data_IF_728356335392
#
_entry.id   IF_728356335392
#
_cell.length_a   1.000
_cell.length_b   1.000
_cell.length_c   1.000
_cell.angle_alpha   90.00
_cell.angle_beta   90.00
_cell.angle_gamma   90.00
#
_symmetry.space_group_name_H-M   'P 1'
#
loop_
_entity.id
_entity.type
_entity.pdbx_description
1 polymer ?
#
# COMPACT_ATOMS: atom_id res chain seq x y z
N UNK A 1 2.58 7.39 8.85
CA UNK A 1 1.53 6.75 9.38
C UNK A 1 0.68 7.01 10.87
N UNK A 2 -0.08 6.70 10.75
CA UNK A 2 -1.17 6.72 12.06
C UNK A 2 -1.22 5.13 12.85
N UNK A 3 -0.54 5.50 13.76
CA UNK A 3 -0.73 3.66 14.81
C UNK A 3 -1.83 2.84 14.96
N UNK A 4 -1.86 2.02 14.07
CA UNK A 4 -2.80 0.52 14.38
C UNK A 4 -3.54 0.70 13.19
N UNK A 5 -3.60 2.24 12.53
CA UNK A 5 -4.54 1.82 11.74
C UNK A 5 -3.92 2.35 9.71
N UNK A 6 -2.89 2.63 9.48
CA UNK A 6 -2.12 2.63 8.56
C UNK A 6 -1.61 3.64 8.08
N UNK A 7 -1.13 4.15 6.37
CA UNK A 7 -0.27 5.08 6.11
C UNK A 7 -1.48 6.27 5.80
N UNK A 8 -0.98 7.30 5.87
CA UNK A 8 -1.77 8.64 5.48
C UNK A 8 -1.24 9.30 3.95
N UNK A 9 -2.45 9.42 3.19
CA UNK A 9 -2.13 10.04 1.83
C UNK A 9 -1.60 11.28 1.67
N UNK A 10 -1.82 12.10 3.06
CA UNK A 10 -1.60 13.41 2.97
C UNK A 10 -0.70 14.08 4.09
N UNK A 11 0.02 14.51 4.59
CA UNK A 11 0.95 15.13 5.65
C UNK A 11 0.35 15.98 6.73
N UNK A 12 -0.97 16.70 6.16
CA UNK A 12 -1.72 17.42 7.48
C UNK A 12 -3.21 17.53 7.83
N UNK A 13 -3.49 16.33 7.03
CA UNK A 13 -4.68 15.26 7.83
C UNK A 13 -4.73 14.10 8.27
N UNK A 14 -5.62 13.34 8.55
CA UNK A 14 -5.45 11.93 8.98
C UNK A 14 -6.17 11.22 8.73
N UNK A 15 -6.01 11.08 7.32
CA UNK A 15 -6.95 10.45 6.39
C UNK A 15 -5.87 9.20 5.81
N UNK A 16 -6.13 7.90 5.75
CA UNK A 16 -5.91 6.52 5.98
C UNK A 16 -6.59 6.13 4.38
N UNK A 17 -5.32 5.60 3.73
CA UNK A 17 -5.58 4.77 2.57
C UNK A 17 -5.61 3.20 2.10
N UNK A 18 -6.10 2.56 2.00
CA UNK A 18 -5.58 1.23 2.12
C UNK A 18 -4.73 1.09 0.48
N UNK A 19 -4.60 2.05 -0.71
CA UNK A 19 -3.60 2.23 -1.31
C UNK A 19 -2.04 2.59 -0.72
N UNK A 20 -1.97 3.59 0.01
CA UNK A 20 -0.70 3.84 0.17
C UNK A 20 -0.01 2.80 1.66
N UNK A 21 -1.08 2.71 2.01
CA UNK A 21 -0.90 1.33 3.50
C UNK A 21 -0.02 0.54 2.43
N UNK A 22 -0.69 -0.34 1.46
CA UNK A 22 -0.04 -1.23 1.00
C UNK A 22 1.02 -1.34 -0.02
N UNK A 23 0.83 0.03 -0.39
CA UNK A 23 2.47 0.30 -1.14
C UNK A 23 3.40 0.43 0.25
N UNK A 24 3.47 1.09 1.19
CA UNK A 24 4.17 0.69 2.48
C UNK A 24 4.52 -1.01 2.54
N UNK A 25 3.60 -1.68 3.12
CA UNK A 25 3.66 -2.68 2.56
C UNK A 25 4.74 -3.45 2.21
N UNK A 26 4.70 -3.58 0.81
CA UNK A 26 5.25 -3.68 -0.45
C UNK A 26 7.08 -2.91 0.00
N UNK A 27 7.16 -2.10 0.40
CA UNK A 27 8.06 -1.37 1.07
C UNK A 27 8.94 -1.53 1.87
N UNK A 28 8.29 -2.25 2.71
CA UNK A 28 8.82 -3.19 3.93
C UNK A 28 9.26 -4.70 3.45
N UNK A 29 7.92 -5.22 2.69
CA UNK A 29 8.53 -6.24 2.12
C UNK A 29 10.07 -6.49 1.12
N UNK A 30 10.09 -5.49 0.56
CA UNK A 30 11.18 -5.18 -0.18
C UNK A 30 12.54 -4.95 0.78
N UNK A 31 12.55 -4.91 1.48
CA UNK A 31 13.97 -4.31 2.56
C UNK A 31 14.01 -5.45 3.69
N UNK A 32 13.02 -6.54 3.43
CA UNK A 32 12.87 -7.94 4.24
C UNK A 32 12.14 -7.78 5.27
N UNK A 33 12.11 -6.46 5.74
CA UNK A 33 10.97 -6.83 7.21
C UNK A 33 9.73 -6.66 6.57
N UNK A 34 9.20 -8.37 6.50
CA UNK A 34 8.09 -9.22 6.41
C UNK A 34 7.04 -8.93 7.65
N UNK A 35 7.62 -8.87 8.69
CA UNK A 35 6.65 -8.96 9.85
C UNK A 35 5.67 -7.47 9.84
N UNK A 36 6.47 -6.21 9.85
CA UNK A 36 5.76 -5.12 9.72
C UNK A 36 4.63 -5.25 8.23
N UNK A 37 5.26 -5.36 7.45
CA UNK A 37 4.68 -5.66 6.08
C UNK A 37 3.59 -6.04 5.94
N UNK A 38 3.84 -7.20 7.00
CA UNK A 38 1.84 -8.56 7.25
C UNK A 38 1.31 -7.67 7.99
N UNK A 39 1.99 -6.58 9.03
CA UNK A 39 0.62 -5.60 9.76
C UNK A 39 0.17 -4.91 8.94
N UNK A 40 0.88 -3.75 8.09
CA UNK A 40 0.31 -3.01 7.70
C UNK A 40 -0.68 -3.65 6.40
N UNK A 41 -0.50 -4.46 6.08
CA UNK A 41 -1.37 -5.44 5.40
C UNK A 41 -2.59 -5.54 5.83
N UNK A 42 -2.83 -5.89 7.02
CA UNK A 42 -3.57 -6.47 7.92
C UNK A 42 -4.48 -4.88 8.63
N UNK A 43 -3.85 -4.12 8.42
CA UNK A 43 -4.48 -2.44 8.85
C UNK A 43 -5.25 -2.16 7.62
N UNK A 44 -5.07 -2.80 6.29
CA UNK A 44 -5.94 -2.28 5.43
C UNK A 44 -7.72 -3.15 5.13
N UNK A 45 -7.81 -4.04 6.35
CA UNK A 45 -9.01 -4.35 6.80
C UNK A 45 -10.74 -3.77 6.94
N UNK A 46 -10.15 -2.87 7.67
CA UNK A 46 -11.33 -1.59 7.91
C UNK A 46 -12.09 -1.11 6.64
N UNK A 47 -10.87 -1.45 5.85
CA UNK A 47 -11.71 -0.12 4.08
C UNK A 47 -11.92 -1.41 3.72
N UNK A 48 -12.39 -3.13 3.70
CA UNK A 48 -12.69 -3.71 3.08
C UNK A 48 -14.44 -3.54 2.97
N UNK A 49 -15.24 -3.66 2.29
CA UNK A 49 -16.38 -3.49 2.35
C UNK A 49 -16.79 -5.24 2.34
N UNK A 50 -17.90 -5.46 2.00
CA UNK A 50 -19.02 -6.64 1.83
C UNK A 50 -19.18 -7.29 0.82
N UNK A 51 -18.99 -6.68 -0.18
CA UNK A 51 -18.56 -6.87 -1.85
C UNK A 51 -17.59 -7.44 -2.25
N UNK A 52 -16.21 -7.31 -0.93
CA UNK A 52 -14.75 -7.90 -1.31
C UNK A 52 -13.77 -6.69 -1.82
N UNK A 53 -14.33 -5.58 -2.29
CA UNK A 53 -13.92 -4.32 -2.37
C UNK A 53 -13.33 -3.21 -1.36
N UNK A 54 -12.49 -2.64 -1.77
CA UNK A 54 -12.07 -1.65 -0.43
C UNK A 54 -12.35 -0.14 -0.73
N UNK A 55 -12.75 0.45 0.12
CA UNK A 55 -12.79 2.05 0.31
C UNK A 55 -11.39 2.73 0.07
N UNK A 56 -11.45 3.67 -0.87
CA UNK A 56 -10.26 4.06 -0.72
C UNK A 56 -9.60 4.32 0.03
N UNK A 57 -10.30 5.49 1.48
CA UNK A 57 -9.90 6.43 2.29
C UNK A 57 -10.84 6.00 3.63
N UNK A 58 -10.09 6.13 4.75
CA UNK A 58 -10.97 6.56 6.13
C UNK A 58 -10.34 7.71 6.38
N UNK A 59 -11.15 8.73 6.85
CA UNK A 59 -10.98 9.62 7.81
C UNK A 59 -10.91 9.45 9.00
N UNK A 60 -9.56 9.39 9.85
CA UNK A 60 -9.80 9.51 11.30
C UNK A 60 -10.03 10.81 12.05
N UNK A 61 -10.93 11.01 12.66
CA UNK A 61 -10.63 12.53 13.18
C UNK A 61 -10.27 12.64 14.47
N UNK A 62 -9.62 13.85 14.40
CA UNK A 62 -8.64 14.15 15.49
C UNK A 62 -9.64 14.68 17.02
N UNK A 63 -11.18 15.39 16.89
CA UNK A 63 -11.84 15.39 17.48
C UNK A 63 -12.76 14.25 17.82
N UNK A 64 -13.32 13.90 19.09
CA UNK A 64 -13.62 12.64 19.74
C UNK A 64 -15.05 12.82 19.30
N UNK A 65 -15.63 14.34 19.23
CA UNK A 65 -17.01 14.32 18.51
C UNK A 65 -17.24 13.86 17.57
N UNK A 66 -16.18 13.73 16.50
CA UNK A 66 -16.88 13.75 14.95
C UNK A 66 -16.29 11.79 14.67
N UNK A 67 -17.17 11.56 13.93
CA UNK A 67 -17.33 10.35 13.38
C UNK A 67 -16.37 9.93 12.26
N UNK A 68 -15.91 8.32 12.32
CA UNK A 68 -15.18 8.14 11.08
C UNK A 68 -15.87 8.31 9.82
N UNK A 69 -15.20 8.66 8.88
CA UNK A 69 -15.85 8.72 7.52
C UNK A 69 -15.35 8.33 6.13
N UNK A 70 -15.26 7.61 5.32
CA UNK A 70 -14.71 7.56 4.04
C UNK A 70 -14.62 8.75 2.79
N UNK A 71 -13.35 8.81 2.49
CA UNK A 71 -13.08 10.01 1.52
C UNK A 71 -12.09 9.09 0.69
N UNK A 72 -12.21 9.86 -0.63
CA UNK A 72 -13.02 10.21 -0.71
C UNK A 72 -14.54 9.51 -1.01
N UNK A 73 -15.91 10.18 -1.06
CA UNK A 73 -17.12 9.71 -0.93
C UNK A 73 -17.66 8.80 -1.00
N UNK A 74 -17.87 7.52 -1.28
CA UNK A 74 -18.29 6.27 -1.56
C UNK A 74 -17.43 6.06 -3.06
N UNK A 75 -16.00 5.86 -2.47
CA UNK A 75 -15.29 5.63 -3.78
C UNK A 75 -14.20 4.28 -3.49
N UNK A 76 -14.53 3.42 -4.16
CA UNK A 76 -13.77 1.96 -4.43
C UNK A 76 -13.05 2.30 -5.62
N UNK A 77 -11.88 2.04 -6.05
CA UNK A 77 -11.25 2.43 -6.75
C UNK A 77 -10.32 0.63 -7.39
N UNK A 78 -9.71 0.42 -8.90
CA UNK A 78 -9.33 -0.53 -8.99
C UNK A 78 -7.81 -0.70 -8.63
N UNK A 79 -7.70 0.54 -8.40
CA UNK A 79 -6.29 0.86 -8.21
C UNK A 79 -6.09 0.67 -6.79
N UNK A 80 -6.87 1.19 -5.49
CA UNK A 80 -7.06 0.26 -4.21
C UNK A 80 -6.65 -0.84 -4.18
N UNK A 81 -7.88 -1.92 -5.53
CA UNK A 81 -7.70 -3.26 -5.38
C UNK A 81 -6.49 -3.91 -5.96
N UNK A 82 -6.25 -3.36 -6.51
CA UNK A 82 -4.58 -3.92 -7.18
C UNK A 82 -3.51 -3.90 -6.07
N UNK A 83 -3.19 -2.47 -5.63
CA UNK A 83 -1.81 -2.40 -4.26
C UNK A 83 -2.00 -3.39 -3.48
N UNK A 84 -3.65 -3.81 -2.78
CA UNK A 84 -3.54 -4.67 -2.38
C UNK A 84 -2.94 -6.32 -2.53
N UNK A 85 -3.97 -6.73 -4.01
CA UNK A 85 -3.31 -7.91 -4.40
C UNK A 85 -1.98 -8.24 -4.55
N UNK A 86 -1.22 -6.85 -4.79
CA UNK A 86 0.13 -6.48 -5.18
C UNK A 86 0.95 -6.86 -3.58
N UNK A 87 0.58 -6.18 -2.79
CA UNK A 87 0.76 -6.18 -1.07
C UNK A 87 0.94 -7.64 -0.58
N UNK A 88 -0.37 -8.19 -0.82
CA UNK A 88 -0.38 -9.97 -0.29
C UNK A 88 0.31 -10.70 -1.21
N UNK A 89 0.53 -10.49 -2.65
CA UNK A 89 1.81 -11.60 -3.33
C UNK A 89 3.04 -11.17 -3.50
N UNK A 90 3.51 -9.89 -3.19
CA UNK A 90 5.20 -9.61 -2.78
C UNK A 90 5.35 -10.40 -1.14
N UNK A 91 4.37 -10.36 -0.11
CA UNK A 91 4.40 -10.92 0.61
C UNK A 91 4.16 -12.51 0.74
N UNK A 92 3.11 -12.81 0.02
CA UNK A 92 2.93 -14.71 -0.16
C UNK A 92 4.26 -15.15 -0.92
N UNK A 93 5.01 -14.55 -1.97
CA UNK A 93 5.60 -15.64 -2.66
C UNK A 93 5.15 -16.16 -3.87
N UNK A 94 2.94 -16.06 -3.84
CA UNK A 94 2.43 -16.49 -4.54
C UNK A 94 2.44 -16.75 -6.11
N UNK A 95 2.97 -15.83 -6.77
CA UNK A 95 2.88 -15.61 -8.25
C UNK A 95 4.11 -15.38 -8.51
N UNK A 96 4.92 -15.69 -10.08
CA UNK A 96 6.25 -15.50 -10.57
C UNK A 96 6.34 -13.55 -10.80
N UNK A 97 5.14 -12.44 -10.53
CA UNK A 97 5.62 -11.67 -10.45
C UNK A 97 5.39 -11.09 -8.91
N UNK A 98 5.26 -11.94 -7.59
CA UNK A 98 5.88 -11.23 -6.42
C UNK A 98 6.92 -10.81 -5.72
N UNK A 99 7.75 -10.53 -6.88
CA UNK A 99 9.14 -9.72 -7.01
C UNK A 99 9.04 -8.48 -7.43
N UNK A 100 8.35 -8.25 -8.51
CA UNK A 100 7.78 -7.00 -8.99
C UNK A 100 9.07 -5.67 -8.81
N UNK A 101 8.24 -5.55 -7.01
CA UNK A 101 8.92 -4.39 -6.46
C UNK A 101 9.47 -4.54 -5.39
N UNK A 102 9.85 -5.66 -4.94
CA UNK A 102 10.56 -6.30 -4.08
C UNK A 102 12.39 -6.66 -4.55
N UNK A 103 12.23 -7.09 -5.78
CA UNK A 103 13.69 -7.82 -6.11
C UNK A 103 14.64 -6.61 -6.72
N UNK A 104 15.85 -6.15 -6.08
CA UNK A 104 17.02 -5.35 -6.42
C UNK A 104 16.58 -5.52 -8.42
N UNK A 105 16.21 -4.55 -8.98
CA UNK A 105 16.47 -4.45 -10.38
C UNK A 105 18.49 -3.88 -11.00
N UNK A 106 18.86 -4.74 -11.66
CA UNK A 106 20.42 -4.75 -12.14
C UNK A 106 20.35 -3.80 -12.76
N UNK A 107 21.18 -2.35 -12.29
CA UNK A 107 21.37 -1.05 -12.91
C UNK A 107 21.58 -1.43 -14.40
N UNK A 108 20.91 -1.95 -15.53
CA UNK A 108 21.33 -1.75 -16.87
C UNK A 108 21.41 -0.43 -17.14
N UNK A 109 22.37 0.18 -17.04
CA UNK A 109 22.55 1.43 -17.91
C UNK A 109 22.75 1.32 -19.31
N UNK A 110 21.36 1.64 -20.25
CA UNK A 110 21.25 1.45 -21.26
C UNK A 110 22.28 2.19 -22.58
N UNK A 111 22.88 2.67 -21.81
CA UNK A 111 24.06 4.05 -22.29
C UNK A 111 25.30 3.72 -21.85
N UNK A 112 25.63 2.61 -21.50
CA UNK A 112 27.03 1.53 -21.44
C UNK A 112 27.80 1.06 -22.12
N UNK A 113 26.66 0.63 -23.54
CA UNK A 113 27.16 0.14 -24.49
C UNK A 113 27.87 0.29 -25.47
N UNK A 114 27.61 2.38 -25.45
CA UNK A 114 28.92 2.76 -26.60
C UNK A 114 30.32 2.78 -25.90
N UNK A 115 31.11 1.44 -26.89
CA UNK A 115 32.35 1.02 -26.73
C UNK A 115 32.87 2.75 -27.44
N UNK A 116 33.37 3.77 -26.73
CA UNK A 116 34.18 4.09 -27.68
C UNK A 116 35.41 3.98 -28.60
N UNK A 117 35.34 3.83 -29.63
CA UNK A 117 36.32 3.79 -30.67
C UNK A 117 37.50 3.85 -30.58
#
# INVERSE_FOLDING_TARGET
MLDDRGVRCVNDEQWVTAAETSECAIAHCAVGDRETARELLLWTMPHRRDDGAYWTGIVYPSDPDKTMVHFPADEYSAYTAAAIIMAADAISGGSPASTLFTAALPRRNAYQHVRAL
#
